data_IF_849297286940
#
_entry.id   IF_849297286940
#
_cell.length_a   1.000
_cell.length_b   1.000
_cell.length_c   1.000
_cell.angle_alpha   90.00
_cell.angle_beta   90.00
_cell.angle_gamma   90.00
#
_symmetry.space_group_name_H-M   'P 1'
#
loop_
_entity.id
_entity.type
_entity.pdbx_description
1 polymer ?
#
# COMPACT_ATOMS: atom_id res chain seq x y z
N UNK A 1 -2.94 9.98 10.05
CA UNK A 1 -3.41 10.72 9.17
C UNK A 1 -2.79 10.60 7.51
N UNK A 2 -2.37 9.46 7.24
CA UNK A 2 -1.15 8.68 6.01
C UNK A 2 -2.65 8.28 4.72
N UNK A 3 -4.08 7.82 5.74
CA UNK A 3 -5.12 7.37 4.52
C UNK A 3 -5.38 9.02 3.56
N UNK A 4 -5.45 10.08 4.46
CA UNK A 4 -6.38 10.95 3.91
C UNK A 4 -5.17 11.18 2.68
N UNK A 5 -4.02 11.23 3.15
CA UNK A 5 -2.43 11.98 1.92
C UNK A 5 -2.57 10.87 1.19
N UNK A 6 -3.03 9.63 0.83
CA UNK A 6 -3.00 8.48 0.05
C UNK A 6 -4.16 8.39 -0.92
N UNK A 7 -5.06 8.76 -0.14
CA UNK A 7 -6.43 9.07 -0.78
C UNK A 7 -6.50 9.74 -2.17
N UNK A 8 -5.49 11.17 -1.70
CA UNK A 8 -5.31 12.79 -3.18
C UNK A 8 -4.56 11.87 -3.85
N UNK A 9 -3.65 10.97 -4.14
CA UNK A 9 -2.38 10.79 -4.65
C UNK A 9 -3.54 9.94 -5.78
N UNK A 10 -3.18 10.14 -7.16
CA UNK A 10 -3.91 9.32 -8.30
C UNK A 10 -3.02 8.47 -8.69
N UNK A 11 -1.87 8.29 -8.18
CA UNK A 11 -1.13 6.70 -8.69
C UNK A 11 -1.68 5.63 -6.94
N UNK A 12 -1.90 6.56 -6.19
CA UNK A 12 -2.35 5.27 -4.57
C UNK A 12 -3.63 4.93 -5.50
N UNK A 13 -4.81 6.01 -6.14
CA UNK A 13 -6.16 5.66 -6.26
C UNK A 13 -6.22 4.32 -6.58
N UNK A 14 -5.20 4.17 -7.83
CA UNK A 14 -5.03 2.44 -8.28
C UNK A 14 -4.73 1.46 -7.24
N UNK A 15 -4.01 1.31 -6.98
CA UNK A 15 -3.90 0.37 -5.82
C UNK A 15 -4.81 0.01 -4.33
N UNK A 16 -5.42 1.56 -4.10
CA UNK A 16 -7.04 1.43 -3.04
C UNK A 16 -7.69 0.19 -3.43
N UNK A 17 -8.28 0.65 -5.26
CA UNK A 17 -9.29 -0.18 -5.79
C UNK A 17 -8.86 -1.49 -5.65
N UNK A 18 -7.69 -1.70 -6.70
CA UNK A 18 -6.67 -3.12 -5.99
C UNK A 18 -7.15 -4.23 -4.88
N UNK A 19 -6.88 -3.42 -3.83
CA UNK A 19 -6.83 -3.57 -2.54
C UNK A 19 -8.62 -4.06 -2.06
N UNK A 20 -9.41 -3.15 -2.36
CA UNK A 20 -10.78 -2.93 -1.94
C UNK A 20 -11.29 -4.40 -3.00
N UNK A 21 -10.96 -4.26 -4.42
CA UNK A 21 -11.35 -5.85 -5.15
C UNK A 21 -10.92 -6.93 -4.80
N UNK A 22 -9.90 -7.00 -3.83
CA UNK A 22 -9.10 -8.44 -3.14
C UNK A 22 -9.79 -8.38 -1.85
N UNK A 23 -10.03 -7.40 -0.97
CA UNK A 23 -11.36 -7.68 0.04
C UNK A 23 -12.71 -8.16 -0.15
N UNK A 24 -12.93 -7.71 -1.35
CA UNK A 24 -14.58 -8.25 -1.77
C UNK A 24 -14.14 -9.52 -2.31
N UNK A 25 -13.46 -9.86 -2.81
CA UNK A 25 -12.97 -11.48 -3.58
C UNK A 25 -12.67 -12.20 -1.86
N UNK A 26 -12.27 -11.32 -0.99
CA UNK A 26 -11.93 -12.55 0.18
C UNK A 26 -13.74 -12.49 0.54
N UNK A 27 -14.96 -11.84 0.27
CA UNK A 27 -15.61 -11.99 1.21
C UNK A 27 -15.85 -10.82 2.88
N UNK A 28 -14.88 -9.73 3.03
CA UNK A 28 -14.60 -8.87 3.57
C UNK A 28 -15.62 -7.80 3.84
N UNK A 29 -17.11 -7.91 4.37
CA UNK A 29 -18.25 -7.04 4.58
C UNK A 29 -17.72 -5.58 4.99
N UNK A 30 -16.12 -5.79 5.93
CA UNK A 30 -15.95 -4.38 6.53
C UNK A 30 -14.77 -3.49 5.79
N UNK A 31 -14.62 -3.37 3.98
CA UNK A 31 -13.60 -2.84 3.72
C UNK A 31 -12.85 -1.95 3.92
N UNK A 32 -13.57 -1.28 3.94
CA UNK A 32 -13.31 0.46 4.46
C UNK A 32 -12.44 0.88 5.09
N UNK A 33 -12.84 -0.08 6.29
CA UNK A 33 -12.15 -0.27 7.84
C UNK A 33 -10.71 -0.78 7.66
N UNK A 34 -11.23 -1.76 7.07
CA UNK A 34 -9.68 -2.75 6.40
C UNK A 34 -8.44 -1.92 5.97
N UNK A 35 -8.92 -1.01 5.06
CA UNK A 35 -8.80 -0.17 3.56
C UNK A 35 -7.97 1.05 4.88
N UNK A 36 -8.72 1.48 6.01
CA UNK A 36 -8.09 2.57 6.29
C UNK A 36 -7.13 2.10 7.71
N UNK A 37 -7.21 0.54 8.03
CA UNK A 37 -6.56 0.13 9.03
C UNK A 37 -5.32 -0.71 8.13
N UNK A 38 -5.49 -1.29 6.96
CA UNK A 38 -4.78 -2.30 6.57
C UNK A 38 -4.06 -1.96 5.22
N UNK A 39 -4.79 -0.96 4.44
CA UNK A 39 -3.81 -0.69 3.18
C UNK A 39 -2.38 -0.11 3.35
N UNK A 40 -2.20 1.08 4.52
CA UNK A 40 -0.37 1.32 4.50
C UNK A 40 0.51 -0.05 4.41
N UNK A 41 0.14 -1.16 4.66
CA UNK A 41 0.65 -2.17 5.32
C UNK A 41 1.07 -3.23 3.83
N UNK A 42 -0.78 -3.35 3.39
CA UNK A 42 -0.39 -3.56 2.30
C UNK A 42 0.16 -3.47 1.21
N UNK A 43 -0.37 -2.12 0.85
CA UNK A 43 0.44 -1.35 -0.11
C UNK A 43 2.36 -1.21 -0.08
N UNK A 44 2.77 -0.80 1.07
CA UNK A 44 4.39 -1.12 0.98
C UNK A 44 4.32 -2.52 1.00
N UNK A 45 3.80 -3.86 1.49
CA UNK A 45 4.38 -4.93 0.71
C UNK A 45 4.37 -5.47 -0.53
N UNK A 46 2.98 -4.61 -1.18
CA UNK A 46 2.76 -5.13 -2.18
C UNK A 46 4.02 -4.32 -3.77
N UNK A 47 4.17 -2.92 -3.36
CA UNK A 47 5.08 -2.19 -3.48
C UNK A 47 6.60 -2.71 -3.60
N UNK A 48 6.90 -3.70 -2.50
CA UNK A 48 7.76 -4.57 -1.98
C UNK A 48 7.96 -5.47 -3.30
N UNK A 49 7.11 -6.36 -3.55
CA UNK A 49 6.98 -7.46 -4.07
C UNK A 49 7.34 -7.06 -5.59
N UNK A 50 6.71 -6.17 -6.03
CA UNK A 50 6.65 -5.63 -7.25
C UNK A 50 8.08 -5.20 -7.60
N UNK A 51 8.63 -4.87 -6.56
CA UNK A 51 10.07 -4.60 -6.56
C UNK A 51 10.74 -5.77 -6.99
N UNK A 52 10.81 -6.71 -6.33
CA UNK A 52 11.37 -8.09 -6.33
C UNK A 52 11.23 -9.42 -7.84
N UNK A 53 9.54 -8.86 -7.86
CA UNK A 53 9.59 -9.10 -9.07
C UNK A 53 9.85 -8.42 -10.47
N UNK A 54 9.58 -7.21 -10.55
CA UNK A 54 9.66 -6.56 -11.70
C UNK A 54 10.38 -5.08 -11.48
N UNK A 55 11.89 -5.31 -11.02
CA UNK A 55 12.66 -4.11 -10.87
C UNK A 55 12.50 -2.95 -11.95
N UNK A 56 11.59 -3.11 -12.94
CA UNK A 56 11.68 -2.18 -14.01
C UNK A 56 10.90 -1.10 -14.07
N UNK A 57 9.89 -1.82 -13.75
CA UNK A 57 8.35 -0.69 -13.95
C UNK A 57 7.62 0.06 -12.74
N UNK A 58 8.26 0.29 -11.36
CA UNK A 58 7.97 0.74 -10.47
C UNK A 58 8.35 2.41 -10.37
N UNK A 59 7.70 3.54 -10.26
CA UNK A 59 8.20 4.75 -10.08
C UNK A 59 8.85 4.95 -9.23
N UNK A 60 10.00 5.22 -8.98
CA UNK A 60 10.78 5.62 -7.60
C UNK A 60 10.23 6.54 -6.65
N UNK A 61 9.45 7.48 -7.02
CA UNK A 61 8.16 8.12 -6.08
C UNK A 61 7.16 7.35 -5.33
N UNK A 62 6.75 6.04 -5.95
CA UNK A 62 5.73 5.16 -5.20
C UNK A 62 6.79 4.45 -4.55
N UNK A 63 8.06 4.14 -4.43
CA UNK A 63 8.60 2.86 -3.71
C UNK A 63 9.03 3.84 -2.55
N UNK A 64 9.43 5.25 -2.68
CA UNK A 64 9.94 6.19 -1.73
C UNK A 64 8.86 6.43 -0.86
N UNK A 65 7.81 6.39 -1.65
CA UNK A 65 6.69 6.53 -0.14
C UNK A 65 6.58 5.10 0.21
N UNK A 66 6.36 4.33 -0.28
CA UNK A 66 6.19 3.14 0.56
C UNK A 66 7.33 2.67 1.93
N UNK A 67 8.11 2.85 1.37
CA UNK A 67 9.02 3.17 2.11
C UNK A 67 9.28 3.87 3.56
N UNK A 68 8.58 5.34 3.15
CA UNK A 68 8.67 6.20 4.06
C UNK A 68 7.05 5.86 4.90
N UNK A 69 6.28 5.23 4.37
CA UNK A 69 5.04 4.03 5.23
C UNK A 69 5.65 2.95 6.06
N UNK A 70 6.65 2.21 5.97
CA UNK A 70 6.99 1.81 6.67
C UNK A 70 8.07 2.34 7.87
N UNK A 71 8.70 3.01 7.40
CA UNK A 71 9.62 3.47 8.65
C UNK A 71 8.87 4.10 9.73
N UNK A 72 7.72 4.97 9.26
CA UNK A 72 6.78 5.95 10.05
C UNK A 72 5.99 4.57 10.75
N UNK A 73 5.83 3.33 10.13
CA UNK A 73 5.16 2.11 10.73
C UNK A 73 5.72 1.66 12.07
N UNK A 74 7.41 1.98 12.63
CA UNK A 74 7.68 1.45 13.36
C UNK A 74 8.43 -0.17 13.35
N UNK A 75 8.16 -1.02 12.03
CA UNK A 75 8.64 -2.42 11.74
C UNK A 75 9.74 -1.51 11.32
N UNK A 76 11.20 -1.70 11.95
CA UNK A 76 12.62 -2.02 11.87
C UNK A 76 12.68 -3.22 10.60
N UNK A 77 12.82 -3.45 9.24
CA UNK A 77 13.35 -4.37 8.77
C UNK A 77 14.87 -4.75 9.49
N UNK A 78 14.83 -5.91 11.06
CA UNK A 78 16.05 -6.34 10.88
C UNK A 78 17.17 -6.22 10.31
N UNK A 79 18.18 -5.82 10.41
CA UNK A 79 19.46 -6.06 9.84
C UNK A 79 19.95 -7.31 9.29
#
# INVERSE_FOLDING_TARGET
>A
MVWYVLNNCSQVEKYVRMFREELQTAGVHNFERKIRLGFQTWFSNHIMRLRDTHQDKIDEDLFSLACALILESGNTPHA
#
